data_IF_809677381272
#
_entry.id   IF_809677381272
#
_cell.length_a   1.000
_cell.length_b   1.000
_cell.length_c   1.000
_cell.angle_alpha   90.00
_cell.angle_beta   90.00
_cell.angle_gamma   90.00
#
_symmetry.space_group_name_H-M   'P 1'
#
loop_
_entity.id
_entity.type
_entity.pdbx_description
1 polymer ?
#
# COMPACT_ATOMS: atom_id res chain seq x y z
N UNK A 1 5.40 16.82 -19.59
CA UNK A 1 5.56 15.77 -17.95
C UNK A 1 5.64 14.60 -18.94
N UNK A 2 6.53 14.11 -18.61
CA UNK A 2 7.20 12.47 -19.16
C UNK A 2 6.30 11.40 -18.20
N UNK A 3 5.54 10.62 -19.09
CA UNK A 3 4.94 9.87 -19.03
C UNK A 3 5.82 8.96 -18.32
N UNK A 4 6.22 8.42 -17.25
CA UNK A 4 6.99 7.37 -16.69
C UNK A 4 6.11 5.97 -16.89
N UNK A 5 6.75 5.58 -17.96
CA UNK A 5 6.27 3.97 -18.11
C UNK A 5 6.87 3.21 -16.69
N UNK A 6 5.39 3.24 -16.19
CA UNK A 6 5.36 2.05 -15.21
C UNK A 6 5.17 0.49 -15.72
N UNK A 7 6.54 -0.13 -15.64
CA UNK A 7 6.31 -1.78 -15.51
C UNK A 7 5.72 -2.25 -14.37
N UNK A 8 4.43 -2.38 -13.85
CA UNK A 8 4.56 -2.91 -12.03
C UNK A 8 4.98 -4.32 -11.87
N UNK A 9 5.13 -5.25 -12.63
CA UNK A 9 6.24 -6.19 -12.47
C UNK A 9 7.67 -5.85 -12.40
N UNK A 10 8.10 -4.87 -12.78
CA UNK A 10 10.09 -4.05 -12.55
C UNK A 10 9.69 -3.31 -11.20
N UNK A 11 8.63 -2.93 -10.85
CA UNK A 11 8.84 -1.92 -9.85
C UNK A 11 8.74 -3.08 -8.58
N UNK A 12 7.55 -3.93 -8.79
CA UNK A 12 7.35 -5.23 -7.77
C UNK A 12 9.18 -5.86 -7.54
N UNK A 13 9.71 -6.09 -8.74
CA UNK A 13 10.75 -6.82 -8.78
C UNK A 13 11.74 -6.05 -7.70
N UNK A 14 11.95 -4.79 -8.28
CA UNK A 14 13.16 -4.01 -7.61
C UNK A 14 12.60 -3.48 -6.14
N UNK A 15 11.58 -3.66 -5.72
CA UNK A 15 10.79 -4.02 -4.02
C UNK A 15 11.31 -5.43 -3.67
N UNK A 16 11.54 -6.29 -4.44
CA UNK A 16 12.17 -7.90 -4.03
C UNK A 16 13.47 -7.72 -4.08
N UNK A 17 14.57 -6.73 -4.79
CA UNK A 17 15.57 -6.71 -4.74
C UNK A 17 16.30 -5.75 -3.82
N UNK A 18 15.56 -4.53 -2.85
CA UNK A 18 15.91 -3.89 -1.92
C UNK A 18 15.36 -4.66 -0.62
N UNK A 19 14.68 -5.93 -0.30
CA UNK A 19 13.92 -6.81 0.18
C UNK A 19 14.86 -7.76 0.48
N UNK A 20 15.92 -8.09 -0.57
CA UNK A 20 16.67 -9.17 -0.38
C UNK A 20 17.98 -8.63 -0.17
N UNK A 21 18.27 -7.12 -0.24
CA UNK A 21 19.60 -6.37 0.13
C UNK A 21 19.80 -6.27 1.58
N UNK A 22 18.23 -6.42 1.98
CA UNK A 22 18.27 -6.03 3.82
C UNK A 22 17.75 -4.88 3.98
N UNK A 23 18.17 -4.01 2.88
CA UNK A 23 17.72 -2.43 3.28
C UNK A 23 17.21 -1.83 1.85
N UNK A 24 17.25 -0.14 2.11
CA UNK A 24 16.56 0.28 1.41
C UNK A 24 17.66 1.19 0.27
N UNK A 25 17.76 1.16 -0.36
CA UNK A 25 18.68 2.18 -1.75
C UNK A 25 18.39 3.67 -1.53
N UNK A 26 19.86 4.11 -0.92
CA UNK A 26 19.27 5.83 -0.64
C UNK A 26 20.51 6.58 -1.16
N UNK A 27 21.41 5.93 -1.23
CA UNK A 27 23.23 6.39 -1.66
C UNK A 27 23.41 5.78 -2.81
N UNK A 28 24.79 6.63 -3.22
CA UNK A 28 25.43 6.01 -3.98
C UNK A 28 26.41 4.81 -3.91
N UNK A 29 26.85 4.52 -2.43
CA UNK A 29 27.33 3.47 -1.72
C UNK A 29 26.14 2.08 -1.75
N UNK A 30 25.33 2.66 -1.77
CA UNK A 30 23.98 1.18 -1.48
C UNK A 30 24.18 0.58 -2.88
N UNK A 31 24.08 1.44 -4.42
CA UNK A 31 24.35 0.75 -5.67
C UNK A 31 25.76 -0.10 -5.58
N UNK A 32 26.59 0.83 -5.27
CA UNK A 32 27.58 0.49 -5.57
C UNK A 32 27.92 -0.84 -4.66
N UNK A 33 27.29 -1.14 -3.65
CA UNK A 33 27.30 -2.55 -3.03
C UNK A 33 26.42 -3.15 -3.37
N UNK A 34 25.44 -3.01 -3.74
CA UNK A 34 24.45 -3.75 -4.28
C UNK A 34 25.04 -4.74 -5.80
N UNK A 35 25.57 -3.45 -6.55
CA UNK A 35 26.26 -3.90 -7.86
C UNK A 35 27.39 -5.11 -7.35
N UNK A 36 28.18 -5.07 -6.55
CA UNK A 36 29.30 -6.25 -6.30
C UNK A 36 28.35 -7.40 -5.79
N UNK A 37 27.05 -6.97 -4.64
CA UNK A 37 26.36 -8.41 -4.25
C UNK A 37 25.85 -8.97 -5.56
N UNK A 38 25.45 -8.38 -6.63
CA UNK A 38 24.85 -9.17 -7.44
C UNK A 38 25.54 -9.90 -8.35
N UNK A 39 26.85 -9.11 -8.54
CA UNK A 39 27.49 -9.73 -9.48
C UNK A 39 28.06 -11.16 -8.59
N UNK A 40 28.54 -11.09 -7.16
CA UNK A 40 28.89 -11.89 -6.21
C UNK A 40 27.82 -13.55 -6.64
N UNK A 41 26.67 -13.01 -5.95
CA UNK A 41 25.52 -14.27 -6.25
C UNK A 41 25.35 -14.67 -7.69
N UNK A 42 25.40 -13.76 -8.49
CA UNK A 42 24.98 -14.10 -10.40
C UNK A 42 25.97 -14.54 -11.07
N UNK A 43 26.82 -14.10 -10.89
CA UNK A 43 28.59 -14.41 -11.78
C UNK A 43 28.22 -13.20 -12.91
N UNK A 44 27.11 -12.08 -12.62
CA UNK A 44 26.95 -11.08 -14.03
C UNK A 44 26.73 -9.91 -13.32
N UNK A 45 27.74 -9.05 -13.91
CA UNK A 45 28.11 -7.73 -13.68
C UNK A 45 26.57 -6.99 -13.80
N UNK A 46 26.39 -6.05 -12.73
CA UNK A 46 25.47 -5.16 -13.34
C UNK A 46 25.74 -3.68 -12.35
N UNK A 47 25.79 -2.93 -13.21
CA UNK A 47 26.91 -1.38 -13.21
C UNK A 47 25.69 -0.55 -12.46
N UNK A 48 26.36 -0.34 -11.07
CA UNK A 48 25.97 0.57 -10.36
C UNK A 48 24.93 2.08 -11.15
N UNK A 49 25.28 2.62 -12.05
CA UNK A 49 24.87 3.61 -12.87
C UNK A 49 23.38 3.03 -13.92
N UNK A 50 23.24 1.49 -13.79
CA UNK A 50 22.41 0.91 -14.42
C UNK A 50 21.40 0.59 -12.89
N UNK A 51 21.63 0.55 -12.21
CA UNK A 51 20.74 -0.10 -10.73
C UNK A 51 20.09 1.69 -10.85
N UNK A 52 20.75 2.67 -10.57
CA UNK A 52 20.74 4.26 -10.27
C UNK A 52 19.17 4.75 -11.40
N UNK A 53 19.59 4.52 -12.44
CA UNK A 53 18.71 4.56 -13.29
C UNK A 53 17.20 3.79 -13.32
N UNK A 54 17.42 2.64 -13.03
CA UNK A 54 16.05 1.64 -12.86
C UNK A 54 15.23 2.23 -11.07
N UNK A 55 16.27 2.34 -10.38
CA UNK A 55 15.65 3.01 -9.08
C UNK A 55 15.10 4.48 -9.41
N UNK A 56 15.40 4.82 -10.77
CA UNK A 56 14.73 6.78 -10.53
C UNK A 56 15.65 7.29 -9.92
N UNK A 57 17.16 7.49 -9.47
CA UNK A 57 18.19 8.12 -8.23
C UNK A 57 18.66 8.89 -9.69
N UNK A 58 18.50 8.37 -10.89
CA UNK A 58 18.86 9.60 -11.88
C UNK A 58 17.90 9.94 -12.88
N UNK A 59 17.93 11.16 -13.50
CA UNK A 59 16.38 11.42 -14.47
C UNK A 59 16.48 10.81 -15.90
N UNK A 60 17.36 10.24 -16.20
CA UNK A 60 17.58 8.81 -17.20
C UNK A 60 16.63 7.84 -17.08
N UNK A 61 15.64 7.58 -17.49
CA UNK A 61 14.89 6.09 -17.20
C UNK A 61 14.83 5.42 -18.75
N UNK A 62 15.90 4.88 -19.19
CA UNK A 62 15.69 4.26 -20.46
C UNK A 62 14.76 2.71 -20.30
N UNK A 63 14.00 2.33 -20.80
CA UNK A 63 13.64 0.80 -21.03
C UNK A 63 14.80 0.13 -20.68
N UNK A 64 14.58 -1.27 -19.76
CA UNK A 64 15.95 -2.11 -19.43
C UNK A 64 16.11 -2.57 -20.66
N UNK A 65 17.09 -3.57 -20.59
CA UNK A 65 17.13 -4.47 -21.54
C UNK A 65 16.92 -5.86 -20.71
N UNK A 66 16.40 -6.72 -21.52
CA UNK A 66 16.17 -7.96 -21.38
C UNK A 66 17.26 -8.58 -20.30
N UNK A 67 18.32 -8.71 -20.83
CA UNK A 67 19.37 -9.23 -19.60
C UNK A 67 19.66 -8.80 -18.46
N UNK A 68 19.50 -6.98 -18.36
CA UNK A 68 18.77 -6.42 -17.19
C UNK A 68 18.32 -6.93 -16.29
N UNK A 69 16.96 -7.18 -16.70
CA UNK A 69 15.76 -7.62 -16.04
C UNK A 69 15.92 -9.33 -15.76
N UNK A 70 16.46 -10.16 -16.52
CA UNK A 70 17.13 -11.30 -16.22
C UNK A 70 17.93 -11.70 -15.01
N UNK A 71 18.99 -10.25 -14.98
CA UNK A 71 20.21 -10.51 -13.68
C UNK A 71 19.67 -10.28 -12.55
N UNK A 72 18.63 -9.44 -13.05
CA UNK A 72 17.44 -9.11 -11.15
C UNK A 72 16.54 -9.52 -11.13
N UNK A 73 16.35 -10.86 -11.76
CA UNK A 73 15.34 -12.28 -11.69
C UNK A 73 16.01 -13.14 -10.89
N UNK A 74 17.72 -13.29 -11.03
CA UNK A 74 18.96 -14.39 -11.03
C UNK A 74 19.11 -14.33 -9.32
N UNK A 75 18.58 -12.76 -9.17
CA UNK A 75 19.70 -12.33 -7.87
C UNK A 75 18.53 -12.28 -7.06
N UNK A 76 17.02 -12.33 -7.08
CA UNK A 76 16.35 -12.68 -6.09
C UNK A 76 15.45 -14.20 -6.05
N UNK A 77 16.46 -15.03 -6.86
CA UNK A 77 16.48 -16.80 -6.56
C UNK A 77 15.52 -16.81 -7.52
N UNK A 78 14.78 -16.28 -8.77
CA UNK A 78 14.45 -16.34 -10.19
C UNK A 78 15.13 -17.06 -11.27
N UNK A 79 14.31 -18.09 -12.03
CA UNK A 79 15.49 -18.53 -13.26
C UNK A 79 15.58 -17.23 -14.36
N UNK A 80 14.61 -16.21 -14.62
CA UNK A 80 14.40 -15.27 -15.80
C UNK A 80 13.47 -14.13 -15.09
N UNK A 81 13.02 -13.37 -15.63
CA UNK A 81 12.25 -12.59 -15.42
C UNK A 81 10.83 -13.18 -15.97
N UNK A 82 11.10 -13.05 -17.12
CA UNK A 82 9.30 -14.31 -17.96
C UNK A 82 9.29 -15.05 -16.88
N UNK A 83 10.05 -15.91 -16.41
CA UNK A 83 9.38 -16.60 -15.34
C UNK A 83 9.07 -15.97 -14.03
N UNK A 84 9.74 -14.83 -13.43
CA UNK A 84 9.36 -14.29 -12.53
C UNK A 84 7.73 -13.39 -12.35
N UNK A 85 7.83 -13.36 -13.62
CA UNK A 85 6.13 -12.46 -14.41
C UNK A 85 5.44 -13.76 -14.25
N UNK A 86 5.35 -14.76 -14.68
CA UNK A 86 4.49 -15.99 -14.65
C UNK A 86 4.34 -16.50 -13.56
N UNK A 87 5.42 -16.69 -12.77
CA UNK A 87 5.16 -16.44 -10.90
C UNK A 87 4.11 -15.59 -10.59
N UNK A 88 4.14 -14.22 -10.72
CA UNK A 88 3.08 -13.83 -10.66
C UNK A 88 2.07 -13.36 -10.59
N UNK A 89 1.96 -14.15 -11.98
CA UNK A 89 0.42 -14.01 -12.50
C UNK A 89 -0.55 -15.46 -12.10
N UNK A 90 0.60 -16.27 -11.58
CA UNK A 90 -0.11 -17.75 -11.23
C UNK A 90 -0.26 -17.64 -9.49
N UNK A 91 -0.03 -16.43 -8.98
CA UNK A 91 -0.35 -16.33 -7.39
C UNK A 91 -1.13 -15.92 -6.97
N UNK A 92 -1.85 -16.74 -6.34
CA UNK A 92 -3.07 -16.12 -6.07
C UNK A 92 -3.71 -14.94 -5.28
N UNK A 93 -1.65 -14.33 -4.33
CA UNK A 93 -2.21 -13.35 -3.97
C UNK A 93 -2.42 -12.23 -4.68
N UNK A 94 -1.75 -12.12 -6.18
CA UNK A 94 -1.67 -11.23 -6.77
C UNK A 94 -3.25 -11.25 -7.69
N UNK A 95 -4.31 -12.38 -7.52
CA UNK A 95 -4.89 -12.54 -8.57
C UNK A 95 -5.51 -11.25 -8.41
N UNK A 96 -6.83 -10.33 -8.89
CA UNK A 96 -7.80 -10.06 -8.77
C UNK A 96 -9.19 -10.09 -8.46
N UNK A 97 -10.04 -10.61 -7.03
CA UNK A 97 -11.16 -11.59 -7.42
C UNK A 97 -12.17 -10.68 -6.37
N UNK A 98 -13.42 -10.87 -6.71
CA UNK A 98 -14.51 -10.38 -6.08
C UNK A 98 -14.50 -11.26 -4.92
N UNK A 99 -14.44 -10.79 -3.29
CA UNK A 99 -13.99 -11.15 -2.00
C UNK A 99 -15.48 -11.04 -1.45
N UNK A 100 -15.73 -11.98 -0.30
CA UNK A 100 -17.06 -11.63 0.84
C UNK A 100 -16.32 -11.22 1.55
N UNK A 101 -16.60 -10.19 2.10
CA UNK A 101 -16.51 -9.95 3.59
C UNK A 101 -17.94 -8.90 4.21
N UNK A 102 -18.10 -9.19 5.43
CA UNK A 102 -19.09 -7.72 5.86
C UNK A 102 -18.71 -6.17 6.16
N UNK A 103 -19.19 -5.90 4.91
CA UNK A 103 -19.05 -4.43 4.35
C UNK A 103 -20.11 -3.68 4.16
N UNK A 104 -20.26 -2.56 4.76
CA UNK A 104 -21.45 -1.72 5.12
C UNK A 104 -21.27 -0.37 4.37
N UNK A 105 -21.82 0.20 3.35
CA UNK A 105 -21.55 0.81 2.52
C UNK A 105 -22.22 2.16 2.84
N UNK A 106 -22.06 3.28 2.66
CA UNK A 106 -22.96 4.67 3.17
C UNK A 106 -23.82 4.52 2.40
N UNK A 107 -24.39 4.31 1.53
CA UNK A 107 -25.38 4.43 0.49
C UNK A 107 -26.48 3.40 1.11
N UNK A 108 -26.16 2.32 2.17
CA UNK A 108 -27.17 1.90 2.77
C UNK A 108 -27.46 2.56 3.99
N UNK A 109 -26.94 3.67 4.69
CA UNK A 109 -27.18 4.18 5.60
C UNK A 109 -28.08 5.50 5.81
N UNK A 110 -28.76 5.58 6.47
CA UNK A 110 -29.94 7.25 6.78
C UNK A 110 -28.81 7.56 7.44
N UNK A 111 -29.20 9.22 7.48
CA UNK A 111 -28.28 10.36 7.97
C UNK A 111 -28.94 9.93 9.50
N UNK A 112 -28.49 9.74 10.71
CA UNK A 112 -28.56 9.91 11.95
C UNK A 112 -28.51 8.57 12.49
N UNK A 113 -28.49 7.08 11.71
CA UNK A 113 -27.44 6.23 11.50
C UNK A 113 -26.42 6.19 12.54
N UNK A 114 -25.69 5.25 13.41
CA UNK A 114 -24.48 5.07 14.21
C UNK A 114 -23.86 3.77 13.59
N UNK A 115 -22.54 4.31 13.81
CA UNK A 115 -21.42 3.19 13.35
C UNK A 115 -21.12 2.74 14.22
N UNK A 116 -20.36 1.66 14.51
CA UNK A 116 -19.33 1.42 15.57
C UNK A 116 -18.45 0.75 14.37
N UNK A 117 -17.15 0.93 15.07
CA UNK A 117 -15.78 0.83 13.97
C UNK A 117 -14.92 0.23 15.25
N UNK A 118 -13.89 -0.81 15.32
CA UNK A 118 -12.96 -1.04 15.78
C UNK A 118 -11.99 -1.85 15.33
N UNK A 119 -10.72 -1.46 15.98
CA UNK A 119 -9.31 -2.29 15.44
C UNK A 119 -8.53 -2.49 16.81
N UNK A 120 -7.18 -3.32 16.64
CA UNK A 120 -6.46 -3.84 17.55
C UNK A 120 -5.39 -2.76 17.73
N UNK A 121 -5.23 -2.11 19.31
CA UNK A 121 -5.71 -3.22 20.08
C UNK A 121 -7.04 -3.46 20.72
N UNK A 122 -6.84 -2.27 21.04
CA UNK A 122 -8.19 -1.94 22.05
C UNK A 122 -9.45 -0.36 21.71
N UNK A 123 -9.03 0.10 20.36
CA UNK A 123 -9.26 0.97 19.39
C UNK A 123 -10.56 0.98 19.33
N UNK A 124 -11.87 1.66 19.71
CA UNK A 124 -13.40 1.76 19.12
C UNK A 124 -13.90 3.08 18.56
N UNK A 125 -14.16 3.41 17.72
CA UNK A 125 -14.63 5.14 17.19
C UNK A 125 -16.54 4.37 17.00
N UNK A 126 -16.71 5.42 17.34
CA UNK A 126 -18.37 5.71 17.19
C UNK A 126 -18.85 7.04 15.93
N UNK A 127 -19.40 6.42 15.28
CA UNK A 127 -19.61 7.32 14.02
C UNK A 127 -21.34 7.57 13.96
N UNK A 128 -21.33 9.36 13.64
CA UNK A 128 -22.42 9.06 13.24
C UNK A 128 -22.55 9.63 11.60
N UNK A 129 -23.72 9.01 11.12
CA UNK A 129 -23.73 9.22 9.78
C UNK A 129 -24.36 10.41 9.20
N UNK A 130 -24.22 11.22 8.74
CA UNK A 130 -24.57 12.55 8.23
C UNK A 130 -25.52 12.63 6.64
N UNK A 131 -25.00 11.62 6.17
CA UNK A 131 -25.81 12.00 4.81
C UNK A 131 -24.47 12.17 3.60
N UNK A 132 -24.66 12.04 2.38
CA UNK A 132 -23.85 11.96 1.29
C UNK A 132 -22.17 11.19 1.38
N UNK A 133 -22.29 9.92 2.35
CA UNK A 133 -20.78 9.57 2.33
C UNK A 133 -20.41 10.10 3.65
N UNK A 134 -20.89 11.10 4.16
CA UNK A 134 -20.09 12.49 5.39
C UNK A 134 -20.48 11.72 7.13
N UNK A 135 -18.96 11.08 7.47
CA UNK A 135 -19.49 10.71 8.94
C UNK A 135 -18.80 12.17 9.57
N UNK A 136 -19.58 11.72 10.94
CA UNK A 136 -19.18 13.06 12.61
C UNK A 136 -18.44 11.60 13.50
N UNK A 137 -17.36 11.78 14.08
CA UNK A 137 -16.70 11.38 14.79
C UNK A 137 -17.89 11.89 15.99
N UNK A 138 -18.95 11.11 16.82
CA UNK A 138 -19.17 10.99 18.20
C UNK A 138 -18.43 10.44 19.44
N UNK A 139 -17.95 9.52 19.37
CA UNK A 139 -17.27 9.08 20.55
C UNK A 139 -15.93 8.11 19.79
N UNK A 140 -15.11 8.02 20.48
CA UNK A 140 -13.80 7.55 20.23
C UNK A 140 -12.55 7.36 21.47
N UNK A 141 -11.94 6.01 21.57
CA UNK A 141 -11.25 5.07 22.51
C UNK A 141 -9.87 5.03 22.27
N UNK A 142 -9.02 5.08 22.68
CA UNK A 142 -7.23 5.16 22.94
C UNK A 142 -7.34 4.94 21.15
N UNK A 143 -8.33 6.27 20.07
CA UNK A 143 -7.87 6.02 18.77
C UNK A 143 -7.52 7.78 18.64
N UNK A 144 -6.63 7.86 17.42
CA UNK A 144 -6.30 9.34 16.65
C UNK A 144 -7.54 9.72 16.23
N UNK A 145 -8.45 9.74 16.35
CA UNK A 145 -9.84 9.94 15.64
C UNK A 145 -10.38 11.16 17.20
N UNK A 146 -10.84 12.31 16.68
CA UNK A 146 -11.19 13.23 17.98
C UNK A 146 -12.86 13.29 17.60
N UNK A 147 -13.54 13.54 18.54
CA UNK A 147 -15.12 13.68 18.93
C UNK A 147 -14.99 14.74 17.90
N UNK A 148 -16.15 14.65 16.95
CA UNK A 148 -16.09 15.97 16.32
C UNK A 148 -15.73 16.22 14.77
N UNK A 149 -14.92 15.14 14.95
CA UNK A 149 -13.84 14.98 13.60
C UNK A 149 -14.79 14.64 12.60
N UNK A 150 -14.89 14.93 11.31
CA UNK A 150 -15.56 14.99 10.25
C UNK A 150 -14.87 14.56 9.11
N UNK A 151 -15.45 13.27 7.74
CA UNK A 151 -14.99 12.60 6.92
C UNK A 151 -15.38 11.73 6.38
N UNK A 152 -15.30 12.32 4.70
CA UNK A 152 -16.25 11.17 3.84
C UNK A 152 -15.45 9.81 3.99
N UNK A 153 -16.89 8.81 3.52
CA UNK A 153 -16.45 7.19 3.38
C UNK A 153 -17.08 6.83 2.59
N UNK A 154 -17.06 5.76 1.79
CA UNK A 154 -17.70 5.02 1.06
C UNK A 154 -17.92 4.03 1.82
N UNK A 155 -17.16 2.98 2.08
CA UNK A 155 -17.48 1.68 2.60
C UNK A 155 -16.32 1.52 3.79
N UNK A 156 -16.83 0.58 4.15
CA UNK A 156 -16.32 0.23 5.61
C UNK A 156 -16.50 -1.41 5.40
N UNK A 157 -14.92 -2.30 5.48
CA UNK A 157 -15.04 -3.29 5.61
C UNK A 157 -14.34 -4.11 6.38
N UNK A 158 -14.82 -5.19 7.07
CA UNK A 158 -14.30 -5.96 8.63
C UNK A 158 -12.97 -6.45 8.04
N UNK A 159 -12.19 -6.79 8.86
CA UNK A 159 -10.53 -7.60 8.08
C UNK A 159 -9.95 -6.84 7.41
N UNK A 160 -10.34 -5.15 7.01
CA UNK A 160 -9.64 -4.42 6.14
C UNK A 160 -9.04 -3.06 6.69
N UNK A 161 -8.07 -2.22 6.46
CA UNK A 161 -7.76 -0.94 7.16
C UNK A 161 -8.64 -0.19 6.22
N UNK A 162 -9.07 0.94 7.04
CA UNK A 162 -10.03 1.92 6.87
C UNK A 162 -9.03 2.99 6.53
N UNK A 163 -8.96 3.19 5.32
CA UNK A 163 -8.32 4.64 4.52
C UNK A 163 -9.21 5.92 4.38
N UNK A 164 -8.85 6.87 5.31
CA UNK A 164 -9.51 8.33 5.10
C UNK A 164 -8.53 9.30 4.35
N UNK A 165 -8.84 9.92 3.06
CA UNK A 165 -8.01 10.95 2.81
C UNK A 165 -7.81 11.86 3.59
N UNK A 166 -8.59 12.14 3.86
CA UNK A 166 -8.36 13.70 4.97
C UNK A 166 -9.76 13.53 6.32
N UNK A 167 -9.50 14.46 7.25
CA UNK A 167 -10.21 14.75 7.91
C UNK A 167 -10.40 16.29 8.05
N UNK A 168 -11.49 16.78 8.87
CA UNK A 168 -11.92 18.14 9.06
C UNK A 168 -12.32 17.87 10.48
N UNK A 169 -10.97 18.60 11.15
CA UNK A 169 -10.44 18.80 12.43
C UNK A 169 -10.34 20.22 12.56
N UNK A 170 -11.73 21.12 13.62
CA UNK A 170 -11.36 22.09 13.70
C UNK A 170 -11.34 23.29 12.50
N UNK A 171 -11.71 23.26 11.30
CA UNK A 171 -11.84 23.74 10.44
C UNK A 171 -10.93 23.52 8.76
N UNK A 172 -9.62 23.03 9.82
CA UNK A 172 -8.89 22.59 8.87
C UNK A 172 -8.85 20.73 8.35
N UNK A 173 -8.73 20.69 7.40
CA UNK A 173 -8.15 19.06 6.86
C UNK A 173 -6.22 18.88 7.49
N UNK A 174 -6.84 17.78 7.51
CA UNK A 174 -5.84 16.78 8.53
C UNK A 174 -5.74 16.28 6.91
N UNK A 175 -4.09 15.54 7.74
CA UNK A 175 -3.32 14.94 5.94
C UNK A 175 -4.47 13.60 6.25
N UNK A 176 -4.07 12.43 5.60
CA UNK A 176 -4.44 11.19 5.64
C UNK A 176 -4.60 10.44 6.59
N UNK A 177 -4.92 9.45 6.78
CA UNK A 177 -5.44 8.62 7.83
C UNK A 177 -5.63 7.21 8.01
N UNK A 178 -4.88 6.16 8.10
CA UNK A 178 -5.60 4.94 8.63
C UNK A 178 -5.60 4.32 9.54
N UNK A 179 -7.08 3.46 9.51
CA UNK A 179 -6.95 2.55 10.82
C UNK A 179 -6.96 1.66 10.75
N UNK A 180 -6.38 0.32 11.49
CA UNK A 180 -6.17 -0.77 11.75
C UNK A 180 -5.29 -1.43 10.29
N UNK A 181 -4.09 -0.81 10.60
CA UNK A 181 -3.32 -0.81 9.31
C UNK A 181 -2.76 -2.31 9.45
N UNK A 182 -2.86 -2.73 10.61
CA UNK A 182 -2.71 -3.80 10.81
C UNK A 182 -3.37 -5.13 11.72
N UNK A 183 -4.22 -6.29 10.71
CA UNK A 183 -5.31 -6.81 10.74
C UNK A 183 -6.38 -6.09 10.96
N UNK A 184 -6.84 -4.99 9.87
CA UNK A 184 -8.36 -4.51 9.62
C UNK A 184 -8.72 -3.89 10.90
N UNK A 185 -10.21 -3.67 10.52
CA UNK A 185 -10.95 -3.88 11.53
C UNK A 185 -11.30 -4.62 11.46
N UNK A 186 -11.79 -4.91 13.27
CA UNK A 186 -12.09 -6.64 13.53
C UNK A 186 -13.20 -6.14 14.35
N UNK A 187 -13.83 -4.93 14.78
CA UNK A 187 -15.49 -4.08 14.93
C UNK A 187 -15.94 -3.65 13.57
N UNK A 188 -17.10 -4.05 13.58
CA UNK A 188 -17.68 -3.23 12.41
C UNK A 188 -19.27 -3.23 12.11
N UNK A 189 -20.54 -2.37 13.08
CA UNK A 189 -21.84 -2.97 13.63
C UNK A 189 -22.63 -1.48 13.61
N UNK A 190 -23.41 -1.68 13.30
CA UNK A 190 -24.82 -0.24 12.23
C UNK A 190 -25.57 -0.52 13.79
N UNK A 191 -25.60 0.87 14.32
CA UNK A 191 -26.36 0.92 15.33
C UNK A 191 -27.82 1.43 15.08
N UNK A 192 -28.92 0.90 15.07
CA UNK A 192 -30.14 1.51 14.62
C UNK A 192 -30.65 1.75 15.79
N UNK A 193 -31.21 2.89 15.85
CA UNK A 193 -31.59 3.88 16.88
C UNK A 193 -33.18 3.53 17.15
#
# INVERSE_FOLDING_TARGET
MSSKFQIPELNYMLHLVEKHYGRKLATTTDFESLSVLIEKETGELLSSSTLKRLYGYVSLNPVPRKSTLDILARYIGKRNYDNFCNDLRKDPIFSSSFFSSVTVYSDDLKPGDCLRIGWAPDRVVQLNYLGDGEFEVASSVNGSLLKGDRFRQVSFMLGYPLYVSRILREGEYTQAYVAGMNGGLNLLEVVEK
#
